data_IF_177418463194
#
_entry.id   IF_177418463194
#
_cell.length_a   1.000
_cell.length_b   1.000
_cell.length_c   1.000
_cell.angle_alpha   90.00
_cell.angle_beta   90.00
_cell.angle_gamma   90.00
#
_symmetry.space_group_name_H-M   'P 1'
#
loop_
_entity.id
_entity.type
_entity.pdbx_description
1 polymer ?
#
# COMPACT_ATOMS: atom_id res chain seq x y z
N UNK A 1 -8.72 -2.69 6.86
CA UNK A 1 -8.10 -1.52 7.94
C UNK A 1 -6.76 -2.51 8.85
N UNK A 2 -5.50 -1.42 8.96
CA UNK A 2 -4.35 -1.98 9.13
C UNK A 2 -4.77 -2.24 10.66
N UNK A 3 -4.31 -3.56 11.26
CA UNK A 3 -4.29 -3.97 12.95
C UNK A 3 -2.82 -4.14 13.26
N UNK A 4 -2.41 -4.33 14.49
CA UNK A 4 -1.56 -4.65 15.07
C UNK A 4 -0.79 -6.27 15.07
N UNK A 5 -1.67 -6.90 14.83
CA UNK A 5 -1.68 -8.27 14.64
C UNK A 5 -1.52 -8.62 12.86
N UNK A 6 -1.69 -8.03 12.08
CA UNK A 6 -1.32 -8.08 10.69
C UNK A 6 -0.57 -7.47 10.38
N UNK A 7 0.34 -6.53 10.99
CA UNK A 7 1.85 -5.73 11.58
C UNK A 7 2.22 -6.47 12.26
N UNK A 8 2.17 -7.70 12.84
CA UNK A 8 2.98 -8.28 13.47
C UNK A 8 3.09 -9.39 12.28
N UNK A 9 1.93 -10.23 11.57
CA UNK A 9 2.33 -11.19 11.21
C UNK A 9 3.42 -11.16 9.93
N UNK A 10 2.95 -9.64 9.41
CA UNK A 10 4.26 -8.71 8.02
C UNK A 10 5.36 -8.64 8.62
N UNK A 11 5.81 -8.67 9.93
CA UNK A 11 7.63 -8.53 10.24
C UNK A 11 7.82 -9.87 10.76
N UNK A 12 6.61 -10.87 11.10
CA UNK A 12 7.18 -12.12 11.20
C UNK A 12 7.49 -12.67 10.15
N UNK A 13 7.23 -12.43 9.07
CA UNK A 13 7.97 -12.66 7.46
C UNK A 13 9.03 -12.00 6.86
N UNK A 14 9.77 -11.08 7.64
CA UNK A 14 11.04 -10.40 7.63
C UNK A 14 12.17 -11.41 7.53
N UNK A 15 13.23 -11.32 6.65
CA UNK A 15 14.72 -11.63 7.41
C UNK A 15 15.03 -11.47 8.71
N UNK A 16 15.64 -12.80 9.12
CA UNK A 16 16.27 -12.62 10.98
C UNK A 16 17.56 -11.12 10.26
N UNK A 17 18.21 -11.04 8.98
CA UNK A 17 18.64 -9.85 9.12
C UNK A 17 18.24 -8.64 7.98
N UNK A 18 17.77 -7.69 8.90
CA UNK A 18 17.10 -6.28 8.08
C UNK A 18 17.33 -5.53 8.28
N UNK A 19 16.90 -4.18 8.10
CA UNK A 19 17.24 -2.91 8.42
C UNK A 19 15.89 -2.33 8.88
N UNK A 20 16.06 -1.33 9.80
CA UNK A 20 14.99 -0.50 10.29
C UNK A 20 13.85 -0.26 9.11
N UNK A 21 14.41 0.26 7.48
CA UNK A 21 13.82 1.10 6.46
C UNK A 21 13.08 -0.17 6.25
N UNK A 22 13.23 -1.36 5.79
CA UNK A 22 12.34 -2.46 5.16
C UNK A 22 11.13 -2.80 6.32
N UNK A 23 11.63 -2.28 7.96
CA UNK A 23 10.19 -2.59 8.51
C UNK A 23 9.59 -1.72 8.60
N UNK A 24 9.76 -0.64 8.33
CA UNK A 24 9.00 0.69 7.98
C UNK A 24 8.43 0.61 6.65
N UNK A 25 8.94 0.33 5.60
CA UNK A 25 8.10 -0.12 4.26
C UNK A 25 7.28 -1.40 4.11
N UNK A 26 7.74 -2.39 4.64
CA UNK A 26 7.01 -3.09 5.23
C UNK A 26 5.64 -3.13 5.68
N UNK A 27 5.17 -1.95 6.89
CA UNK A 27 4.13 -1.33 7.19
C UNK A 27 3.34 -0.50 6.05
N UNK A 28 4.19 0.45 5.87
CA UNK A 28 3.36 1.38 4.88
C UNK A 28 3.33 0.64 3.41
N UNK A 29 3.66 -0.33 3.08
CA UNK A 29 3.18 -1.19 1.79
C UNK A 29 1.69 -2.10 2.48
N UNK A 30 1.97 -2.33 3.89
CA UNK A 30 0.79 -2.75 4.37
C UNK A 30 -0.35 -1.94 4.50
N UNK A 31 0.07 -0.32 5.03
CA UNK A 31 -0.96 0.43 5.11
C UNK A 31 -2.17 0.80 3.90
N UNK A 32 -0.70 1.14 2.58
CA UNK A 32 -1.37 1.16 1.38
C UNK A 32 -2.38 0.33 0.96
N UNK A 33 -2.30 -1.08 1.18
CA UNK A 33 -3.08 -2.27 0.41
C UNK A 33 -4.26 -2.20 0.99
N UNK A 34 -4.46 -2.08 2.71
CA UNK A 34 -5.81 -2.01 3.60
C UNK A 34 -6.39 -0.89 2.98
N UNK A 35 -6.19 0.17 2.85
CA UNK A 35 -6.34 1.78 1.90
C UNK A 35 -6.81 1.55 0.40
N UNK A 36 -6.00 0.41 -0.27
CA UNK A 36 -6.76 0.48 -1.58
C UNK A 36 -7.98 -0.72 -1.64
N UNK A 37 -7.93 -1.74 -0.97
CA UNK A 37 -8.61 -2.58 -0.37
C UNK A 37 -10.02 -1.67 -0.34
N UNK A 38 -10.19 -0.81 0.80
CA UNK A 38 -11.27 0.36 1.11
C UNK A 38 -11.89 0.50 -0.20
N UNK A 39 -10.80 1.42 -0.67
CA UNK A 39 -11.09 2.76 -1.95
C UNK A 39 -12.06 1.55 -3.05
N UNK A 40 -11.36 0.36 -2.71
CA UNK A 40 -12.48 -0.76 -3.79
C UNK A 40 -13.82 -0.99 -3.22
N UNK A 41 -13.88 -1.26 -2.02
CA UNK A 41 -15.22 -1.74 -1.16
C UNK A 41 -16.23 -0.18 -1.30
N UNK A 42 -15.69 1.16 -1.66
CA UNK A 42 -16.31 2.06 -1.14
C UNK A 42 -16.29 2.72 -2.69
N UNK A 43 -15.73 2.52 -3.62
CA UNK A 43 -15.93 2.59 -5.17
C UNK A 43 -15.29 3.51 -5.38
N UNK A 44 -14.15 4.10 -4.65
CA UNK A 44 -13.41 5.20 -5.08
C UNK A 44 -12.07 4.81 -6.08
N UNK A 45 -12.55 3.61 -7.35
CA UNK A 45 -11.41 3.80 -8.10
C UNK A 45 -11.47 4.17 -9.29
N UNK A 46 -10.61 4.28 -10.24
CA UNK A 46 -10.42 4.91 -11.54
C UNK A 46 -10.12 3.88 -12.51
N UNK A 47 -10.74 4.03 -13.81
CA UNK A 47 -10.14 3.46 -14.81
C UNK A 47 -8.75 3.91 -15.64
N UNK A 48 -8.20 3.21 -15.98
CA UNK A 48 -6.80 3.18 -16.93
C UNK A 48 -7.08 4.60 -17.98
N UNK A 49 -8.29 4.99 -18.29
CA UNK A 49 -8.02 6.04 -19.02
C UNK A 49 -8.35 7.02 -18.74
N UNK A 50 -8.76 7.14 -17.37
CA UNK A 50 -9.03 8.10 -16.21
C UNK A 50 -7.82 8.30 -15.62
N UNK A 51 -7.13 7.90 -15.05
CA UNK A 51 -5.22 7.68 -14.24
C UNK A 51 -4.36 8.22 -15.39
N UNK A 52 -4.45 7.67 -16.83
CA UNK A 52 -3.72 8.48 -17.93
C UNK A 52 -3.69 9.70 -18.04
N UNK A 53 -5.54 10.33 -17.98
CA UNK A 53 -5.37 11.39 -18.76
C UNK A 53 -5.10 13.01 -17.32
N UNK A 54 -5.61 12.08 -16.14
CA UNK A 54 -5.17 12.82 -14.94
C UNK A 54 -3.61 13.00 -14.68
N UNK A 55 -2.64 11.92 -14.90
CA UNK A 55 -1.16 11.91 -15.03
C UNK A 55 -0.58 12.91 -16.01
N UNK A 56 -1.24 12.84 -17.41
CA UNK A 56 -0.38 13.71 -18.25
C UNK A 56 -0.03 15.11 -17.89
N UNK A 57 -1.14 15.40 -17.05
CA UNK A 57 -0.82 16.89 -16.52
C UNK A 57 0.71 17.19 -15.95
N UNK A 58 1.45 15.88 -15.13
CA UNK A 58 3.00 16.05 -14.37
C UNK A 58 3.75 15.41 -14.95
N UNK A 59 3.44 13.92 -15.75
CA UNK A 59 4.66 13.01 -16.61
C UNK A 59 4.54 13.80 -18.31
N UNK A 60 5.53 14.53 -18.60
CA UNK A 60 6.15 14.74 -19.79
C UNK A 60 7.22 13.84 -20.17
#
# INVERSE_FOLDING_TARGET
>A
MLTKEKIKKSIDALPDNLTIDQVIDRVIMLDKIEQGLKDVEEGRVHSTNEVKAKLSQWLK
#
